data_IF_871960512925
#
_entry.id   IF_871960512925
#
_cell.length_a   1.000
_cell.length_b   1.000
_cell.length_c   1.000
_cell.angle_alpha   90.00
_cell.angle_beta   90.00
_cell.angle_gamma   90.00
#
_symmetry.space_group_name_H-M   'P 1'
#
loop_
_entity.id
_entity.type
_entity.pdbx_description
1 polymer ?
#
# COMPACT_ATOMS: atom_id res chain seq x y z
N UNK A 1 -8.91 -27.99 5.98
CA UNK A 1 -7.60 -28.43 5.04
C UNK A 1 -6.90 -27.01 4.46
N UNK A 2 -7.96 -26.23 3.71
CA UNK A 2 -7.58 -25.14 2.99
C UNK A 2 -6.91 -23.48 4.07
N UNK A 3 -8.14 -23.41 5.23
CA UNK A 3 -7.99 -22.61 5.94
C UNK A 3 -6.39 -22.63 6.70
N UNK A 4 -5.34 -24.17 7.11
CA UNK A 4 -4.84 -23.89 8.08
C UNK A 4 -3.32 -23.69 7.67
N UNK A 5 -3.16 -23.43 5.63
CA UNK A 5 -1.74 -23.49 5.02
C UNK A 5 -1.78 -22.22 5.36
N UNK A 6 -2.67 -21.52 5.60
CA UNK A 6 -2.07 -19.98 5.26
C UNK A 6 -1.51 -19.45 6.43
N UNK A 7 -1.68 -19.85 7.67
CA UNK A 7 -0.94 -19.29 8.94
C UNK A 7 0.08 -19.23 9.36
N UNK A 8 0.86 -19.93 8.68
CA UNK A 8 2.62 -19.63 9.32
C UNK A 8 3.44 -18.54 9.15
N UNK A 9 3.04 -17.89 8.14
CA UNK A 9 3.59 -16.36 7.74
C UNK A 9 2.65 -15.42 7.66
N UNK A 10 1.41 -15.41 7.82
CA UNK A 10 0.51 -14.12 7.91
C UNK A 10 0.68 -13.38 9.02
N UNK A 11 0.66 -11.79 8.96
CA UNK A 11 0.68 -10.84 10.05
C UNK A 11 -0.77 -11.06 10.84
N UNK A 12 -0.49 -11.25 11.80
CA UNK A 12 -2.06 -11.68 12.83
C UNK A 12 -2.62 -10.21 13.31
N UNK A 13 -2.95 -9.85 14.07
CA UNK A 13 -3.50 -9.08 15.36
C UNK A 13 -5.33 -9.30 15.37
N UNK A 14 -5.66 -9.09 16.45
CA UNK A 14 -6.80 -8.63 17.17
C UNK A 14 -7.06 -7.88 18.12
N UNK A 15 -8.56 -7.18 17.63
CA UNK A 15 -8.53 -5.70 18.53
C UNK A 15 -10.16 -5.42 19.31
N UNK A 16 -10.43 -4.99 19.92
CA UNK A 16 -11.86 -4.73 20.91
C UNK A 16 -12.34 -4.13 19.90
N UNK A 17 -13.38 -3.95 20.15
CA UNK A 17 -15.07 -2.79 19.57
C UNK A 17 -14.67 -1.18 19.78
N UNK A 18 -13.15 -1.33 20.85
CA UNK A 18 -12.62 0.28 20.07
C UNK A 18 -11.61 0.31 19.26
N UNK A 19 -10.92 -0.72 18.86
CA UNK A 19 -9.90 -0.85 18.10
C UNK A 19 -8.78 -1.01 19.30
N UNK A 20 -8.50 -1.40 20.38
CA UNK A 20 -7.09 -1.32 20.90
C UNK A 20 -7.20 -2.60 21.04
N UNK A 21 -5.60 -3.27 20.81
CA UNK A 21 -4.75 -4.43 20.33
C UNK A 21 -5.10 -5.05 21.32
N UNK A 22 -6.03 -6.62 21.24
CA UNK A 22 -6.28 -7.28 22.65
C UNK A 22 -5.22 -8.83 22.23
N UNK A 23 -4.63 -8.60 20.86
CA UNK A 23 -3.76 -9.84 20.54
C UNK A 23 -2.68 -9.49 19.10
N UNK A 24 -1.92 -9.84 18.95
CA UNK A 24 -0.60 -9.96 17.71
C UNK A 24 0.29 -11.72 17.97
N UNK A 25 0.31 -12.12 16.75
CA UNK A 25 1.26 -13.15 16.67
C UNK A 25 2.68 -12.58 16.51
N UNK A 26 3.68 -13.57 16.70
CA UNK A 26 5.44 -13.17 16.46
C UNK A 26 5.41 -12.45 15.84
N UNK A 27 4.72 -12.84 14.09
CA UNK A 27 4.86 -12.35 12.38
C UNK A 27 4.77 -10.87 12.77
N UNK A 28 3.73 -10.35 13.41
CA UNK A 28 3.20 -8.67 13.68
C UNK A 28 4.83 -8.05 14.59
N UNK A 29 4.64 -8.77 15.68
CA UNK A 29 6.00 -8.25 16.60
C UNK A 29 7.18 -7.78 15.73
N UNK A 30 7.56 -9.22 14.96
CA UNK A 30 8.92 -9.39 14.01
C UNK A 30 9.17 -7.88 13.20
N UNK A 31 7.61 -7.86 12.80
CA UNK A 31 7.80 -7.03 10.99
C UNK A 31 7.02 -5.44 12.04
N UNK A 32 7.03 -4.96 12.67
CA UNK A 32 6.96 -3.32 13.63
C UNK A 32 7.91 -3.61 14.65
N UNK A 33 8.74 -4.55 15.02
CA UNK A 33 9.99 -4.15 15.56
C UNK A 33 9.23 -3.42 17.34
N UNK A 34 7.89 -4.00 17.37
CA UNK A 34 7.07 -3.92 18.64
C UNK A 34 7.55 -4.65 19.48
N UNK A 35 7.59 -5.10 20.95
CA UNK A 35 7.63 -5.87 21.98
C UNK A 35 5.83 -6.28 21.52
N UNK A 36 5.35 -7.66 22.60
CA UNK A 36 3.86 -7.50 22.44
C UNK A 36 3.26 -7.00 23.80
N UNK A 37 3.89 -6.79 24.48
CA UNK A 37 3.28 -5.76 25.73
C UNK A 37 3.44 -4.40 25.42
N UNK A 38 4.49 -4.17 24.50
CA UNK A 38 4.40 -2.26 24.08
C UNK A 38 2.97 -2.55 22.84
N UNK A 39 2.50 -3.46 22.31
CA UNK A 39 1.39 -3.60 21.67
C UNK A 39 -0.09 -3.56 22.12
N UNK A 40 -0.27 -4.31 23.15
CA UNK A 40 -1.34 -4.99 23.71
C UNK A 40 -2.01 -3.79 24.56
N UNK A 41 -2.97 -3.69 24.56
CA UNK A 41 -4.33 -2.58 24.68
C UNK A 41 -3.99 -0.71 23.99
N UNK A 42 -2.89 -1.06 22.97
CA UNK A 42 -2.85 0.38 22.32
C UNK A 42 -3.62 0.36 21.23
N UNK A 43 -3.82 1.73 21.13
CA UNK A 43 -5.38 1.52 19.55
C UNK A 43 -4.20 1.31 18.31
N UNK A 44 -4.47 0.54 17.50
CA UNK A 44 -3.63 -0.15 16.39
C UNK A 44 -3.33 0.66 15.35
N UNK A 45 -3.56 2.60 15.73
CA UNK A 45 -2.65 3.39 14.55
C UNK A 45 -1.17 3.64 15.53
N UNK A 46 -1.03 3.24 16.42
CA UNK A 46 0.37 2.94 17.28
C UNK A 46 1.27 2.41 15.40
N UNK A 47 1.37 1.58 14.74
CA UNK A 47 1.69 1.16 13.49
C UNK A 47 1.76 2.27 12.13
N UNK A 48 0.78 3.06 12.45
CA UNK A 48 0.14 3.76 11.16
C UNK A 48 1.67 4.49 10.54
N UNK A 49 1.51 4.40 9.41
CA UNK A 49 2.35 5.24 8.77
C UNK A 49 1.76 6.84 7.87
N UNK A 50 2.37 8.07 8.98
CA UNK A 50 2.06 9.55 8.26
C UNK A 50 1.36 9.60 7.16
N UNK A 51 2.08 9.21 6.22
CA UNK A 51 1.77 9.56 4.80
C UNK A 51 0.47 8.78 4.31
N UNK A 52 -0.10 8.35 4.92
CA UNK A 52 -1.09 7.46 4.52
C UNK A 52 -2.73 8.52 4.68
N UNK A 53 -3.35 8.12 3.63
CA UNK A 53 -4.35 9.24 3.87
C UNK A 53 -5.55 8.47 4.61
N UNK A 54 -6.07 9.72 5.73
CA UNK A 54 -7.29 9.25 6.73
C UNK A 54 -8.41 8.57 6.23
N UNK A 55 -8.88 8.82 4.45
CA UNK A 55 -9.43 8.28 4.29
C UNK A 55 -9.73 7.28 4.28
N UNK A 56 -8.64 6.37 3.95
CA UNK A 56 -8.48 4.76 4.15
C UNK A 56 -8.92 4.46 5.11
N UNK A 57 -8.62 5.03 6.23
CA UNK A 57 -8.98 4.40 7.97
C UNK A 57 -10.42 4.74 7.99
N UNK A 58 -11.19 5.91 7.61
CA UNK A 58 -11.98 6.53 7.59
C UNK A 58 -13.36 5.28 6.84
N UNK A 59 -12.95 5.01 5.82
CA UNK A 59 -13.68 3.85 4.66
C UNK A 59 -13.65 2.43 5.52
N UNK A 60 -12.61 2.20 6.15
CA UNK A 60 -11.99 0.84 6.62
C UNK A 60 -13.13 1.09 8.12
N UNK A 61 -13.14 1.91 9.16
CA UNK A 61 -14.01 2.07 10.28
C UNK A 61 -15.64 1.85 9.48
N UNK A 62 -15.84 2.78 8.69
CA UNK A 62 -16.96 2.52 8.43
C UNK A 62 -17.95 1.15 7.79
N UNK A 63 -16.54 0.48 7.06
CA UNK A 63 -16.98 -0.99 6.76
C UNK A 63 -17.07 -1.91 7.94
N UNK A 64 -15.99 -1.93 8.63
CA UNK A 64 -16.12 -2.68 9.49
C UNK A 64 -17.15 -2.88 10.59
N UNK A 65 -17.45 -1.44 10.86
CA UNK A 65 -18.32 -0.95 12.32
C UNK A 65 -19.63 -1.05 11.96
N UNK A 66 -20.06 0.41 10.51
CA UNK A 66 -20.92 0.30 10.98
C UNK A 66 -21.67 -1.15 9.93
N UNK A 67 -21.59 -1.37 8.72
CA UNK A 67 -21.68 -2.39 8.01
C UNK A 67 -21.56 -3.66 8.39
N UNK A 68 -20.31 -4.03 9.17
CA UNK A 68 -20.43 -5.11 9.62
C UNK A 68 -19.82 -6.14 8.72
N UNK A 69 -19.20 -5.56 7.64
CA UNK A 69 -18.40 -6.38 6.51
C UNK A 69 -16.80 -6.53 6.81
N UNK A 70 -16.40 -7.73 6.00
CA UNK A 70 -14.96 -7.98 5.46
C UNK A 70 -14.42 -6.04 4.96
N UNK A 71 -13.32 -5.77 5.38
CA UNK A 71 -12.59 -4.72 4.52
C UNK A 71 -11.29 -5.60 4.04
N UNK A 72 -10.67 -4.78 2.89
CA UNK A 72 -9.27 -5.28 2.52
C UNK A 72 -8.94 -4.28 1.74
N UNK A 73 -7.74 -4.15 1.87
CA UNK A 73 -6.79 -2.62 1.61
C UNK A 73 -5.71 -2.75 1.55
N UNK A 74 -4.74 -1.72 0.87
CA UNK A 74 -3.08 -1.46 1.35
C UNK A 74 -3.01 -0.70 2.07
N UNK A 75 -1.95 -0.92 3.37
CA UNK A 75 -1.52 0.13 4.32
C UNK A 75 0.09 0.15 4.45
N UNK A 76 0.16 1.37 4.14
CA UNK A 76 1.83 1.26 4.74
C UNK A 76 1.68 2.00 6.85
N UNK A 77 2.37 1.00 6.88
CA UNK A 77 3.02 0.96 8.37
C UNK A 77 3.74 1.23 8.66
N UNK A 78 4.61 1.66 10.18
CA UNK A 78 5.63 2.35 10.24
C UNK A 78 6.30 1.56 11.39
N UNK A 79 7.55 1.26 11.76
CA UNK A 79 8.27 0.18 12.71
C UNK A 79 8.23 1.15 13.81
N UNK A 80 8.83 0.95 14.93
CA UNK A 80 8.66 1.13 16.10
C UNK A 80 10.59 2.40 15.90
N UNK A 81 11.13 1.98 14.83
CA UNK A 81 12.41 2.13 14.65
C UNK A 81 12.47 3.17 13.46
N UNK A 82 11.48 3.96 13.28
CA UNK A 82 11.05 4.87 12.07
C UNK A 82 11.17 4.45 11.13
N UNK A 83 11.64 2.70 10.17
CA UNK A 83 11.45 2.74 8.60
C UNK A 83 9.59 2.46 8.97
N UNK A 84 9.90 1.74 7.71
CA UNK A 84 8.02 1.39 7.00
C UNK A 84 8.16 0.12 6.35
N UNK A 85 7.24 -0.23 6.05
CA UNK A 85 6.51 -1.70 5.65
C UNK A 85 5.39 -1.68 5.02
N UNK A 86 4.87 -2.05 3.97
CA UNK A 86 3.52 -2.49 2.86
C UNK A 86 2.92 -3.13 3.16
N UNK A 87 1.53 -3.23 3.66
CA UNK A 87 0.98 -5.11 4.25
C UNK A 87 -0.40 -4.94 3.11
N UNK A 88 -0.27 -5.82 2.50
CA UNK A 88 -2.03 -6.02 2.06
C UNK A 88 -3.17 -6.60 3.53
N UNK A 89 -3.98 -5.97 3.81
CA UNK A 89 -4.86 -6.31 5.11
C UNK A 89 -5.71 -6.96 4.97
N UNK A 90 -6.67 -7.18 5.26
CA UNK A 90 -8.17 -7.94 5.72
C UNK A 90 -8.53 -8.10 6.79
N UNK A 91 -9.69 -7.28 7.51
CA UNK A 91 -9.82 -6.91 8.87
C UNK A 91 -11.25 -7.38 8.72
N UNK A 92 -11.86 -8.20 9.45
CA UNK A 92 -13.06 -8.91 10.13
C UNK A 92 -13.30 -8.69 11.26
N UNK A 93 -14.78 -8.37 11.00
CA UNK A 93 -15.64 -7.96 12.27
C UNK A 93 -16.10 -9.55 12.94
N UNK A 94 -15.78 -9.28 14.06
CA UNK A 94 -16.24 -10.97 14.87
C UNK A 94 -17.89 -10.40 15.63
N UNK A 95 -18.83 -10.76 15.25
CA UNK A 95 -20.53 -10.69 15.40
C UNK A 95 -20.63 -11.86 16.58
N UNK A 96 -21.45 -11.37 17.49
CA UNK A 96 -22.07 -12.25 18.61
C UNK A 96 -23.17 -12.81 17.96
N UNK A 97 -24.22 -13.51 18.89
CA UNK A 97 -25.33 -13.80 18.43
C UNK A 97 -26.86 -12.75 18.15
N UNK A 98 -26.20 -11.75 18.73
CA UNK A 98 -27.19 -10.66 18.71
C UNK A 98 -26.75 -9.53 17.61
N UNK A 99 -25.88 -9.95 16.62
CA UNK A 99 -24.85 -9.35 15.74
C UNK A 99 -24.55 -8.13 16.22
N UNK A 100 -23.93 -8.16 18.05
CA UNK A 100 -22.90 -7.02 18.39
C UNK A 100 -21.51 -7.37 17.56
N UNK A 101 -20.48 -6.58 17.38
CA UNK A 101 -18.96 -6.52 17.53
C UNK A 101 -18.69 -7.21 18.64
N UNK A 102 -18.24 -8.78 18.52
CA UNK A 102 -16.98 -8.98 19.49
C UNK A 102 -15.95 -8.54 19.69
N UNK A 103 -14.93 -8.21 18.24
CA UNK A 103 -14.00 -8.05 18.37
C UNK A 103 -13.46 -7.96 16.87
N UNK A 104 -12.30 -7.79 16.49
CA UNK A 104 -11.91 -7.25 15.03
C UNK A 104 -10.43 -7.95 14.92
N UNK A 105 -10.48 -9.12 13.57
CA UNK A 105 -9.60 -9.82 13.60
C UNK A 105 -8.58 -9.27 11.71
N UNK A 106 -7.76 -9.00 12.32
CA UNK A 106 -6.71 -8.44 11.10
C UNK A 106 -5.58 -9.26 11.03
N UNK A 107 -5.30 -9.85 9.28
CA UNK A 107 -4.76 -10.93 8.63
C UNK A 107 -3.87 -9.81 7.53
N UNK A 108 -2.82 -10.06 7.99
CA UNK A 108 -1.83 -9.51 6.22
C UNK A 108 -0.68 -9.76 5.73
N UNK A 109 -0.57 -9.80 4.66
CA UNK A 109 0.75 -10.10 3.85
C UNK A 109 1.26 -9.48 3.59
N UNK A 110 2.75 -9.00 3.98
CA UNK A 110 4.04 -8.15 3.84
C UNK A 110 3.93 -7.81 2.11
N UNK A 111 3.72 -7.19 1.55
CA UNK A 111 4.06 -6.63 0.21
C UNK A 111 4.92 -5.30 -0.27
N UNK A 112 5.93 -5.02 0.82
CA UNK A 112 6.76 -4.60 0.81
C UNK A 112 7.98 -3.96 -0.10
N UNK A 113 8.20 -5.39 -0.61
CA UNK A 113 9.27 -5.84 -1.84
C UNK A 113 8.25 -5.41 -3.15
N UNK A 114 7.31 -5.81 -3.37
CA UNK A 114 5.89 -5.92 -4.36
C UNK A 114 5.78 -4.09 -4.37
N UNK A 115 5.81 -3.81 -3.57
CA UNK A 115 5.45 -1.92 -3.47
C UNK A 115 6.69 -1.31 -3.73
N UNK A 116 8.18 -1.87 -3.31
CA UNK A 116 9.14 -0.85 -3.67
C UNK A 116 9.67 -1.31 -5.17
N UNK A 117 9.55 -2.58 -5.66
CA UNK A 117 9.31 -3.21 -7.48
C UNK A 117 8.61 -2.20 -8.05
N UNK A 118 7.41 -1.95 -7.88
CA UNK A 118 6.57 -1.27 -8.37
C UNK A 118 6.91 0.32 -8.51
N UNK A 119 7.51 0.92 -7.35
CA UNK A 119 8.17 2.20 -7.39
C UNK A 119 8.82 2.22 -8.01
N UNK A 120 9.97 1.18 -8.60
CA UNK A 120 11.45 1.27 -9.08
C UNK A 120 11.05 0.89 -10.80
N UNK A 121 10.19 0.11 -11.04
CA UNK A 121 9.65 0.01 -12.50
C UNK A 121 8.93 1.32 -12.82
N UNK A 122 8.12 1.99 -12.17
CA UNK A 122 7.45 3.53 -12.18
C UNK A 122 8.61 4.07 -12.47
N UNK A 123 9.70 4.29 -11.71
CA UNK A 123 10.48 5.71 -12.01
C UNK A 123 11.49 5.27 -13.61
N UNK A 124 11.46 3.75 -13.67
CA UNK A 124 11.82 3.21 -14.79
C UNK A 124 11.08 3.80 -16.38
N UNK A 125 9.67 3.49 -15.79
CA UNK A 125 8.93 3.98 -17.14
C UNK A 125 8.97 5.23 -17.55
N UNK A 126 8.66 6.48 -16.52
CA UNK A 126 8.55 7.54 -16.58
C UNK A 126 9.89 8.19 -17.43
N UNK A 127 11.54 8.08 -16.77
CA UNK A 127 12.39 8.59 -17.53
C UNK A 127 12.66 7.80 -19.08
N UNK A 128 12.25 6.35 -19.32
CA UNK A 128 12.09 6.01 -20.82
C UNK A 128 11.03 7.24 -21.60
N UNK A 129 9.86 7.20 -20.88
CA UNK A 129 8.49 7.89 -21.83
C UNK A 129 9.27 9.47 -21.49
N UNK A 130 10.20 9.96 -21.30
CA UNK A 130 10.83 11.34 -20.86
C UNK A 130 11.67 11.52 -22.84
N UNK A 131 13.07 10.20 -22.36
CA UNK A 131 14.10 10.25 -23.14
C UNK A 131 13.34 9.86 -24.53
N UNK A 132 12.32 8.63 -24.84
CA UNK A 132 11.35 9.03 -26.06
C UNK A 132 10.68 10.15 -26.61
N UNK A 133 9.94 10.84 -25.60
CA UNK A 133 9.89 12.39 -25.66
C UNK A 133 10.89 13.11 -26.86
N UNK A 134 11.99 13.24 -25.50
CA UNK A 134 12.93 13.95 -26.06
C UNK A 134 13.50 13.90 -27.74
N UNK A 135 13.53 12.63 -27.77
CA UNK A 135 14.20 11.82 -29.74
C UNK A 135 13.16 12.25 -30.48
N UNK A 136 11.73 12.18 -30.02
CA UNK A 136 10.73 12.52 -30.74
C UNK A 136 11.09 13.90 -31.46
N UNK A 137 11.11 14.88 -30.45
CA UNK A 137 11.24 16.23 -30.74
C UNK A 137 12.43 16.53 -31.11
N UNK A 138 13.41 15.70 -31.15
CA UNK A 138 14.44 16.05 -31.68
C UNK A 138 14.13 15.70 -33.18
N UNK A 139 13.51 14.34 -33.27
CA UNK A 139 13.16 14.18 -35.18
C UNK A 139 12.57 14.80 -35.90
N UNK A 140 11.74 16.12 -34.83
CA UNK A 140 11.04 16.78 -35.91
C UNK A 140 11.43 17.95 -36.02
N UNK A 141 12.43 18.34 -34.73
CA UNK A 141 13.68 19.65 -35.35
C UNK A 141 14.37 19.54 -36.58
N UNK A 142 14.57 17.89 -36.78
CA UNK A 142 15.20 17.97 -38.03
C UNK A 142 14.45 17.89 -39.20
N UNK A 143 13.50 17.29 -39.03
CA UNK A 143 12.56 16.91 -40.42
C UNK A 143 11.96 18.53 -40.89
N UNK A 144 11.62 19.58 -39.86
CA UNK A 144 11.73 20.72 -40.39
C UNK A 144 13.03 21.07 -41.17
N UNK A 145 13.97 20.92 -40.62
CA UNK A 145 15.62 21.65 -40.91
C UNK A 145 15.72 21.14 -42.23
N UNK A 146 15.49 20.06 -42.63
CA UNK A 146 15.55 19.28 -44.17
C UNK A 146 14.45 20.31 -44.81
N UNK A 147 12.89 20.06 -44.38
CA UNK A 147 12.04 20.79 -45.54
C UNK A 147 12.62 22.45 -45.98
N UNK A 148 12.73 23.23 -44.63
CA UNK A 148 13.14 24.19 -44.78
C UNK A 148 14.72 24.64 -46.26
N UNK A 149 15.50 23.57 -45.78
CA UNK A 149 16.59 23.64 -46.63
C UNK A 149 16.51 23.13 -48.29
N UNK A 150 15.13 22.52 -48.12
CA UNK A 150 14.91 21.43 -49.76
C UNK A 150 14.41 22.90 -50.13
N UNK A 151 13.44 23.96 -49.75
CA UNK A 151 12.69 24.63 -50.17
C UNK A 151 13.93 25.79 -50.47
N UNK A 152 15.04 26.06 -50.31
CA UNK A 152 15.74 27.23 -50.07
C UNK A 152 16.53 26.61 -51.44
N UNK A 153 16.72 25.77 -51.40
CA UNK A 153 17.70 25.33 -52.90
C UNK A 153 16.93 24.92 -54.25
N UNK A 154 15.75 24.66 -53.73
CA UNK A 154 14.70 24.89 -55.30
C UNK A 154 14.46 26.99 -55.86
N UNK A 155 14.96 27.89 -54.47
CA UNK A 155 14.20 29.00 -55.18
C UNK A 155 15.62 29.43 -55.39
N UNK A 156 16.89 29.08 -56.05
CA UNK A 156 17.85 29.17 -56.35
C UNK A 156 18.72 28.62 -57.71
N UNK A 157 17.41 28.13 -58.29
CA UNK A 157 17.46 27.62 -60.02
C UNK A 157 17.01 28.39 -60.69
#
# INVERSE_FOLDING_TARGET
MLKYVIVRSSIVSKADFKGNITYVNEAFCKISGYKEEELIGKPHNIVRHPDMDSSVFKEMWHTIKDLKQPWSGIVKNRKKDGNFYWVQTIINPILDENGNILEFIGIRTDITEIEKTKEYLKDQYDISQNNFQEVMNLSKLYENAIEKSSIFLCKRG
#
